data_IF_679847094576
#
_entry.id   IF_679847094576
#
_cell.length_a   1.000
_cell.length_b   1.000
_cell.length_c   1.000
_cell.angle_alpha   90.00
_cell.angle_beta   90.00
_cell.angle_gamma   90.00
#
_symmetry.space_group_name_H-M   'P 1'
#
loop_
_entity.id
_entity.type
_entity.pdbx_description
1 polymer ?
#
# COMPACT_ATOMS: atom_id res chain seq x y z
N UNK A 1 -12.31 2.97 -21.98
CA UNK A 1 -11.96 1.31 -21.54
C UNK A 1 -10.55 1.38 -21.15
N UNK A 2 -9.66 1.49 -22.77
CA UNK A 2 -8.20 1.59 -22.62
C UNK A 2 -7.96 2.44 -21.41
N UNK A 3 -8.64 3.82 -21.15
CA UNK A 3 -7.53 4.30 -19.82
C UNK A 3 -7.75 3.92 -18.81
N UNK A 4 -8.59 3.39 -18.08
CA UNK A 4 -9.03 2.36 -16.59
C UNK A 4 -8.04 1.70 -16.93
N UNK A 5 -7.83 0.21 -17.49
CA UNK A 5 -6.79 -0.39 -18.03
C UNK A 5 -5.58 0.19 -17.22
N UNK A 6 -5.16 1.15 -18.60
CA UNK A 6 -3.73 1.93 -18.25
C UNK A 6 -3.52 2.48 -17.24
N UNK A 7 -4.55 3.38 -16.40
CA UNK A 7 -4.75 3.55 -15.52
C UNK A 7 -4.16 2.51 -13.89
N UNK A 8 -4.77 1.30 -14.14
CA UNK A 8 -4.73 0.16 -13.47
C UNK A 8 -3.51 -0.42 -13.86
N UNK A 9 -3.00 -0.70 -14.68
CA UNK A 9 -1.74 -1.44 -15.04
C UNK A 9 -0.52 -0.38 -14.59
N UNK A 10 -0.39 1.49 -14.63
CA UNK A 10 0.16 2.20 -14.25
C UNK A 10 0.16 2.26 -12.44
N UNK A 11 -1.24 2.23 -12.13
CA UNK A 11 -0.72 1.96 -10.50
C UNK A 11 -0.41 0.09 -10.25
N UNK A 12 -0.46 -0.62 -11.01
CA UNK A 12 0.36 -1.70 -10.40
C UNK A 12 1.42 -1.67 -10.47
N UNK A 13 2.49 -1.38 -11.83
CA UNK A 13 3.73 -1.39 -12.31
C UNK A 13 4.15 -0.05 -12.12
N UNK A 14 4.09 0.99 -12.78
CA UNK A 14 4.85 2.31 -12.50
C UNK A 14 4.64 3.14 -11.88
N UNK A 15 3.45 3.45 -10.90
CA UNK A 15 3.35 4.40 -9.57
C UNK A 15 3.44 3.84 -8.79
N UNK A 16 3.75 2.12 -8.44
CA UNK A 16 3.77 1.47 -7.53
C UNK A 16 4.34 2.71 -6.21
N UNK A 17 3.15 2.18 -5.01
CA UNK A 17 3.52 3.06 -3.76
C UNK A 17 4.42 2.53 -3.32
N UNK A 18 4.97 1.63 -3.27
CA UNK A 18 6.18 0.79 -2.39
C UNK A 18 7.48 1.04 -2.44
N UNK A 19 7.53 0.69 -3.99
CA UNK A 19 9.01 0.65 -4.84
C UNK A 19 8.98 1.99 -5.47
N UNK A 20 8.48 2.62 -5.87
CA UNK A 20 8.53 3.85 -6.27
C UNK A 20 8.69 5.27 -5.89
N UNK A 21 7.12 5.22 -4.80
CA UNK A 21 7.39 6.25 -4.14
C UNK A 21 7.68 6.20 -2.44
N UNK A 22 8.44 4.93 -2.56
CA UNK A 22 8.72 4.54 -1.32
C UNK A 22 7.25 4.63 0.13
N UNK A 23 6.29 4.40 0.19
CA UNK A 23 5.19 4.52 0.96
C UNK A 23 5.14 3.13 1.14
N UNK A 24 4.89 2.95 2.77
CA UNK A 24 4.41 1.77 3.30
C UNK A 24 5.37 0.65 4.00
N UNK A 25 6.87 1.14 4.01
CA UNK A 25 8.16 0.68 3.81
C UNK A 25 7.77 -0.12 5.53
N UNK A 26 6.82 0.57 6.56
CA UNK A 26 7.18 0.32 7.83
C UNK A 26 6.27 -1.22 7.97
N UNK A 27 5.15 -1.63 7.46
CA UNK A 27 4.29 -2.71 7.80
C UNK A 27 5.70 -3.38 6.48
N UNK A 28 6.04 -3.16 5.49
CA UNK A 28 6.86 -3.88 4.57
C UNK A 28 8.02 -5.10 5.54
N UNK A 29 8.52 -3.70 6.23
CA UNK A 29 10.27 -4.35 6.97
C UNK A 29 9.48 -5.59 8.04
N UNK A 30 8.29 -4.93 8.44
CA UNK A 30 7.97 -5.65 9.93
C UNK A 30 7.27 -7.09 9.92
N UNK A 31 6.42 -7.29 8.30
CA UNK A 31 5.64 -8.34 8.54
C UNK A 31 6.09 -9.55 7.13
N UNK A 32 7.24 -9.16 6.62
CA UNK A 32 7.48 -9.49 5.19
C UNK A 32 8.47 -11.43 5.50
N UNK A 33 8.54 -11.91 6.96
CA UNK A 33 9.32 -12.78 7.12
C UNK A 33 8.47 -14.54 6.98
N UNK A 34 7.73 -14.05 6.77
CA UNK A 34 6.90 -15.25 6.20
C UNK A 34 5.56 -15.26 5.18
N UNK A 35 5.79 -15.79 4.16
CA UNK A 35 4.50 -15.55 3.08
C UNK A 35 3.44 -15.38 3.22
N UNK A 36 2.75 -16.01 4.11
CA UNK A 36 1.36 -16.11 4.48
C UNK A 36 1.34 -15.33 5.07
N UNK A 37 1.88 -14.36 6.21
CA UNK A 37 1.50 -13.43 6.76
C UNK A 37 1.59 -12.06 5.96
N UNK A 38 2.80 -12.50 4.76
CA UNK A 38 3.24 -11.35 4.17
C UNK A 38 1.27 -10.95 3.17
N UNK A 39 0.99 -12.11 2.61
CA UNK A 39 -0.31 -11.84 1.96
C UNK A 39 -1.66 -11.47 2.38
N UNK A 40 -1.85 -11.75 3.82
CA UNK A 40 -2.81 -11.40 4.67
C UNK A 40 -2.92 -9.91 4.70
N UNK A 41 -1.63 -9.76 4.87
CA UNK A 41 -1.12 -8.04 5.25
C UNK A 41 -1.80 -7.10 4.50
N UNK A 42 -1.36 -7.73 2.92
CA UNK A 42 -1.78 -7.25 1.52
C UNK A 42 -2.76 -7.23 1.23
N UNK A 43 -3.53 -8.19 1.11
CA UNK A 43 -4.91 -8.16 1.04
C UNK A 43 -5.64 -6.83 2.10
N UNK A 44 -5.51 -7.12 3.48
CA UNK A 44 -6.04 -6.33 4.79
C UNK A 44 -6.11 -4.62 3.95
N UNK A 45 -4.86 -4.44 3.62
CA UNK A 45 -4.17 -3.79 3.12
C UNK A 45 -4.74 -2.81 2.15
N UNK A 46 -5.16 -3.62 0.54
CA UNK A 46 -5.91 -3.22 -0.19
C UNK A 46 -6.70 -3.07 -0.11
N UNK A 47 -7.65 -3.73 1.30
CA UNK A 47 -9.56 -3.56 1.48
C UNK A 47 -9.57 -2.40 2.20
N UNK A 48 -8.50 -1.53 2.86
CA UNK A 48 -8.57 -0.52 3.11
C UNK A 48 -8.23 0.85 2.78
N UNK A 49 -7.60 0.46 1.57
CA UNK A 49 -7.07 1.52 0.45
C UNK A 49 -8.25 1.84 -0.02
N UNK A 50 -9.39 0.53 -0.79
CA UNK A 50 -10.39 0.84 -1.36
C UNK A 50 -11.34 1.56 -0.94
N UNK A 51 -11.63 0.96 0.50
CA UNK A 51 -13.14 1.41 1.18
C UNK A 51 -12.24 3.07 1.45
N UNK A 52 -11.25 3.49 1.60
CA UNK A 52 -10.70 4.21 2.23
C UNK A 52 -11.03 5.77 0.86
N UNK A 53 -10.56 4.92 -0.43
CA UNK A 53 -10.96 6.02 -1.43
C UNK A 53 -12.65 5.95 -2.04
N UNK A 54 -13.11 5.00 -1.57
CA UNK A 54 -14.88 5.38 -1.66
C UNK A 54 -15.59 6.28 -0.55
N UNK A 55 -14.95 6.06 0.22
CA UNK A 55 -15.38 6.86 1.49
C UNK A 55 -14.82 8.53 1.49
N UNK A 56 -13.75 8.80 1.56
CA UNK A 56 -12.74 9.51 1.15
C UNK A 56 -13.29 10.78 -0.26
N UNK A 57 -13.88 10.16 -1.16
CA UNK A 57 -14.17 11.04 -2.44
C UNK A 57 -15.17 11.62 -2.22
N UNK A 58 -16.83 11.22 -1.40
CA UNK A 58 -17.65 12.36 -1.13
C UNK A 58 -17.20 13.39 -0.09
N UNK A 59 -16.10 13.09 0.90
CA UNK A 59 -15.81 14.09 1.98
C UNK A 59 -14.94 14.92 1.07
N UNK A 60 -13.92 14.74 0.35
CA UNK A 60 -13.48 15.76 -0.69
C UNK A 60 -13.88 16.53 -1.64
N UNK A 61 -15.02 16.13 -2.12
CA UNK A 61 -15.68 17.07 -2.59
C UNK A 61 -16.70 18.05 -1.68
N UNK A 62 -17.03 17.59 -0.79
CA UNK A 62 -17.83 18.28 0.20
C UNK A 62 -16.72 19.75 1.11
N UNK A 63 -15.76 19.26 1.04
CA UNK A 63 -14.21 20.32 1.49
C UNK A 63 -14.30 20.90 0.88
N UNK A 64 -14.12 20.57 -0.66
CA UNK A 64 -13.56 21.28 -1.40
C UNK A 64 -14.77 22.19 -2.58
N UNK A 65 -15.92 22.13 -2.07
CA UNK A 65 -16.94 23.03 -2.04
C UNK A 65 -16.96 24.13 -1.17
N UNK A 66 -16.43 23.70 0.27
CA UNK A 66 -16.02 24.83 1.79
C UNK A 66 -15.18 25.47 1.43
N UNK A 67 -14.37 25.49 0.10
CA UNK A 67 -13.30 25.85 0.65
C UNK A 67 -12.02 25.54 1.85
N UNK A 68 -12.59 24.35 2.14
CA UNK A 68 -11.26 23.39 3.59
C UNK A 68 -10.65 22.69 2.93
N UNK A 69 -9.59 22.96 2.23
CA UNK A 69 -8.93 22.31 1.49
C UNK A 69 -7.94 21.84 2.77
N UNK A 70 -7.30 22.87 3.03
CA UNK A 70 -6.40 22.30 4.44
C UNK A 70 -6.42 21.27 5.29
N UNK A 71 -7.88 21.08 5.62
CA UNK A 71 -8.34 20.22 6.72
C UNK A 71 -8.51 18.95 6.23
N UNK A 72 -8.19 18.82 4.55
CA UNK A 72 -8.33 17.27 4.22
C UNK A 72 -7.30 15.98 4.60
N UNK A 73 -6.37 16.53 4.63
CA UNK A 73 -5.44 15.37 5.82
C UNK A 73 -5.94 15.05 7.03
N UNK A 74 -6.16 15.75 7.54
CA UNK A 74 -6.59 15.80 9.09
C UNK A 74 -8.02 14.67 9.22
N UNK A 75 -8.97 15.10 7.91
CA UNK A 75 -10.14 14.42 7.71
C UNK A 75 -9.86 12.54 7.30
N UNK A 76 -9.02 12.94 6.32
CA UNK A 76 -8.69 11.07 6.09
C UNK A 76 -8.03 10.61 7.04
N UNK A 77 -7.28 10.90 7.59
CA UNK A 77 -6.76 10.39 8.71
C UNK A 77 -7.87 9.69 9.97
N UNK A 78 -8.57 10.85 10.29
CA UNK A 78 -9.66 10.22 11.04
C UNK A 78 -10.58 9.23 10.29
N UNK A 79 -11.26 9.18 8.64
CA UNK A 79 -11.33 7.92 8.45
C UNK A 79 -11.21 6.82 8.32
N UNK A 80 -9.52 7.07 7.81
CA UNK A 80 -8.67 5.97 7.64
C UNK A 80 -8.42 4.78 9.49
N UNK A 81 -8.59 5.57 9.96
CA UNK A 81 -8.54 5.34 11.78
C UNK A 81 -9.91 4.65 11.78
N UNK A 82 -11.61 5.42 11.89
CA UNK A 82 -12.38 4.43 12.04
C UNK A 82 -12.90 3.41 11.29
N UNK A 83 -11.83 3.38 10.23
CA UNK A 83 -12.05 2.13 9.24
C UNK A 83 -11.55 1.09 9.69
N UNK A 84 -10.36 1.33 9.92
CA UNK A 84 -8.87 0.15 10.35
C UNK A 84 -9.63 -0.01 12.49
N UNK A 85 -9.69 0.50 12.80
CA UNK A 85 -10.76 0.24 13.86
C UNK A 85 -11.98 -0.86 13.84
N UNK A 86 -12.76 -0.67 12.64
CA UNK A 86 -13.93 -1.33 12.23
C UNK A 86 -13.21 -2.83 11.68
N UNK A 87 -12.03 -2.90 10.81
CA UNK A 87 -11.52 -4.05 10.16
C UNK A 87 -10.73 -4.72 11.70
N UNK A 88 -10.10 -4.42 12.41
CA UNK A 88 -9.80 -4.67 13.90
C UNK A 88 -10.99 -5.61 14.34
N UNK A 89 -11.75 -5.02 15.15
CA UNK A 89 -13.03 -5.89 15.13
C UNK A 89 -13.74 -7.37 14.43
N UNK A 90 -13.44 -6.90 12.73
CA UNK A 90 -14.29 -7.98 11.95
C UNK A 90 -13.11 -9.09 12.17
N UNK A 91 -11.67 -8.54 12.01
CA UNK A 91 -10.26 -9.55 12.12
C UNK A 91 -10.26 -10.69 13.44
N UNK A 92 -10.66 -9.97 14.51
CA UNK A 92 -10.37 -10.75 15.31
C UNK A 92 -11.70 -11.47 15.60
N UNK A 93 -13.02 -11.16 15.17
CA UNK A 93 -13.97 -12.20 15.17
C UNK A 93 -14.21 -13.37 13.85
N UNK A 94 -13.88 -12.95 12.50
CA UNK A 94 -14.44 -13.91 11.91
C UNK A 94 -12.76 -14.76 11.10
N UNK A 95 -11.54 -14.15 11.52
CA UNK A 95 -10.32 -15.03 11.26
C UNK A 95 -9.35 -14.70 12.21
N UNK A 96 -9.32 -15.21 13.55
CA UNK A 96 -8.50 -15.57 14.74
C UNK A 96 -7.21 -16.19 14.01
N UNK A 97 -7.26 -16.84 12.82
CA UNK A 97 -5.30 -17.49 12.43
C UNK A 97 -5.00 -16.18 12.53
N UNK A 98 -5.30 -15.07 11.84
CA UNK A 98 -5.34 -13.80 11.22
C UNK A 98 -4.50 -13.08 12.28
N UNK A 99 -5.52 -12.72 13.48
CA UNK A 99 -4.86 -11.88 14.86
C UNK A 99 -4.01 -12.73 14.89
N UNK A 100 -4.09 -13.48 15.65
CA UNK A 100 -2.76 -14.31 16.49
C UNK A 100 -1.41 -13.80 15.84
N UNK A 101 -1.44 -13.94 14.71
CA UNK A 101 0.06 -13.66 13.86
C UNK A 101 0.06 -12.10 13.64
N UNK A 102 -1.09 -11.21 13.54
CA UNK A 102 -0.82 -10.17 13.38
C UNK A 102 -1.38 -8.93 14.67
N UNK A 103 -1.67 -9.07 15.41
CA UNK A 103 -1.99 -8.37 16.46
C UNK A 103 -2.23 -7.06 16.85
N UNK A 104 -0.43 -7.33 17.02
CA UNK A 104 0.74 -5.97 17.35
C UNK A 104 0.52 -5.02 15.77
N UNK A 105 0.23 -5.59 14.40
CA UNK A 105 1.10 -4.86 13.51
C UNK A 105 -0.78 -4.66 12.61
N UNK A 106 -2.07 -4.67 13.71
CA UNK A 106 -3.19 -4.30 12.91
C UNK A 106 -3.41 -2.62 13.19
N UNK A 107 -2.79 -1.69 14.48
CA UNK A 107 -3.00 -0.60 14.41
C UNK A 107 -1.34 0.20 13.28
N UNK A 108 -1.06 -0.53 12.52
CA UNK A 108 0.34 -0.39 11.67
C UNK A 108 -0.70 0.07 10.49
N UNK A 109 -1.82 -0.13 10.15
CA UNK A 109 -2.57 0.12 8.94
C UNK A 109 -3.21 1.21 9.11
N UNK A 110 -3.25 1.99 10.35
CA UNK A 110 -4.52 3.33 10.58
C UNK A 110 -3.24 4.33 10.11
N UNK A 111 -0.86 4.34 10.54
CA UNK A 111 -0.50 5.10 9.93
C UNK A 111 0.34 4.27 8.82
N UNK A 112 -0.36 3.90 7.90
CA UNK A 112 0.30 3.29 6.81
C UNK A 112 0.47 4.46 5.56
N UNK A 113 1.42 5.31 5.78
CA UNK A 113 1.65 6.15 4.15
C UNK A 113 1.44 5.40 3.05
N UNK A 114 1.02 4.86 2.49
CA UNK A 114 0.23 4.01 1.28
C UNK A 114 -0.96 3.78 1.58
N UNK A 115 -1.70 4.10 2.60
CA UNK A 115 -3.11 4.50 2.79
C UNK A 115 -3.56 5.90 2.90
N UNK A 116 -2.53 6.19 3.45
CA UNK A 116 -3.10 7.93 3.00
C UNK A 116 -2.49 8.83 1.72
N UNK A 117 -1.72 8.17 1.27
CA UNK A 117 -1.31 8.77 0.12
C UNK A 117 -1.63 8.63 -0.99
N UNK A 118 -2.69 7.13 -1.17
CA UNK A 118 -3.33 6.95 -2.24
C UNK A 118 -4.48 8.03 -2.74
N UNK A 119 -5.45 8.17 -0.87
CA UNK A 119 -6.24 9.16 -0.49
C UNK A 119 -6.22 10.47 -1.04
N UNK A 120 -4.91 11.14 -0.70
CA UNK A 120 -4.58 12.29 -1.42
C UNK A 120 -4.13 12.35 -2.50
N UNK A 121 -3.72 11.59 -3.44
CA UNK A 121 -3.00 11.84 -4.54
C UNK A 121 -4.31 11.59 -5.35
N UNK A 122 -5.85 10.85 -5.06
CA UNK A 122 -7.10 10.55 -5.67
C UNK A 122 -7.71 12.28 -5.41
N UNK A 123 -7.48 12.96 -4.23
CA UNK A 123 -7.83 14.39 -4.15
C UNK A 123 -7.01 15.09 -4.70
N UNK A 124 -5.60 15.09 -4.95
CA UNK A 124 -4.71 16.09 -5.70
C UNK A 124 -5.21 16.16 -7.57
N UNK A 125 -5.34 14.53 -7.86
CA UNK A 125 -5.35 14.59 -8.97
C UNK A 125 -7.11 14.81 -9.94
N UNK A 126 -7.99 15.12 -8.95
CA UNK A 126 -9.78 15.24 -8.96
C UNK A 126 -10.04 13.92 -9.72
N UNK A 127 -9.70 12.52 -8.96
CA UNK A 127 -10.34 11.60 -9.86
C UNK A 127 -11.45 11.51 -9.81
N UNK A 128 -12.72 11.51 -10.93
CA UNK A 128 -14.25 10.49 -11.00
C UNK A 128 -14.22 9.53 -9.86
N UNK A 129 -15.13 9.28 -9.20
CA UNK A 129 -15.53 8.26 -8.37
C UNK A 129 -15.32 6.71 -8.63
N UNK A 130 -15.65 6.49 -10.12
CA UNK A 130 -14.97 5.47 -10.33
C UNK A 130 -13.67 5.02 -10.58
N UNK A 131 -12.77 6.31 -10.99
CA UNK A 131 -11.58 6.27 -11.27
C UNK A 131 -10.58 6.22 -10.21
N UNK A 132 -11.37 6.66 -8.85
CA UNK A 132 -10.23 6.38 -7.28
C UNK A 132 -10.55 5.34 -6.93
N UNK A 133 -11.34 4.32 -7.18
CA UNK A 133 -12.07 2.89 -6.73
C UNK A 133 -10.83 2.11 -7.81
N UNK A 134 -10.63 2.30 -8.90
CA UNK A 134 -9.92 1.84 -10.35
C UNK A 134 -8.65 2.06 -9.64
N UNK A 135 -8.00 2.90 -9.41
CA UNK A 135 -6.78 3.66 -8.90
C UNK A 135 -6.39 3.41 -7.46
N UNK A 136 -6.89 3.20 -6.04
CA UNK A 136 -6.67 2.46 -5.13
C UNK A 136 -6.86 1.09 -5.05
N UNK A 137 -7.56 -0.03 -6.17
CA UNK A 137 -7.46 -1.17 -6.18
C UNK A 137 -6.41 -1.64 -6.60
N UNK A 138 -5.73 -0.95 -7.77
CA UNK A 138 -4.38 -1.45 -8.47
C UNK A 138 -3.38 -0.29 -7.68
N UNK A 139 -3.68 0.27 -6.80
CA UNK A 139 -2.44 0.65 -5.77
C UNK A 139 -2.29 -0.38 -4.64
N UNK A 140 -3.33 -1.04 -3.74
CA UNK A 140 -3.35 -1.87 -3.43
C UNK A 140 -2.55 -3.22 -3.72
N UNK A 141 -3.28 -3.83 -5.09
CA UNK A 141 -2.74 -4.82 -5.62
C UNK A 141 -0.94 -4.88 -5.95
N UNK A 142 -0.54 -3.65 -6.25
CA UNK A 142 0.75 -2.99 -6.14
C UNK A 142 1.19 -3.82 -4.59
N UNK A 143 0.96 -3.14 -3.59
CA UNK A 143 1.15 -3.32 -2.72
C UNK A 143 1.31 -4.60 -2.07
N UNK A 144 0.07 -5.73 -2.33
CA UNK A 144 0.29 -6.79 -2.19
C UNK A 144 1.68 -7.97 -3.11
N UNK A 145 1.31 -7.49 -4.09
CA UNK A 145 2.16 -7.65 -5.16
C UNK A 145 4.32 -7.76 -4.29
N UNK A 146 4.34 -6.40 -4.39
CA UNK A 146 5.62 -5.87 -3.77
C UNK A 146 6.02 -6.85 -2.47
N UNK A 147 5.19 -6.79 -1.30
CA UNK A 147 5.48 -7.47 -0.58
C UNK A 147 5.49 -8.86 0.15
N UNK A 148 4.66 -9.48 -1.72
CA UNK A 148 4.61 -10.92 -1.56
C UNK A 148 6.24 -11.11 -2.23
N UNK A 149 6.88 -10.77 -3.41
CA UNK A 149 7.86 -10.85 -3.74
C UNK A 149 8.96 -10.81 -2.55
N UNK A 150 8.62 -9.71 -1.89
CA UNK A 150 10.18 -9.05 -0.82
C UNK A 150 9.84 -10.53 0.32
N UNK A 151 8.85 -11.00 0.42
CA UNK A 151 8.87 -11.82 1.52
C UNK A 151 9.63 -13.06 1.15
N UNK A 152 9.53 -13.36 -0.45
CA UNK A 152 10.56 -14.60 -1.15
C UNK A 152 11.67 -14.52 -1.04
N UNK A 153 12.53 -12.88 -1.34
CA UNK A 153 13.68 -12.27 -0.99
C UNK A 153 14.18 -12.85 0.03
N UNK A 154 13.49 -12.00 1.31
CA UNK A 154 13.87 -12.78 2.51
C UNK A 154 13.57 -14.08 3.15
N UNK A 155 13.05 -14.70 2.50
CA UNK A 155 13.04 -16.37 2.79
C UNK A 155 14.41 -17.09 1.98
N UNK A 156 15.22 -16.31 1.07
CA UNK A 156 16.42 -17.14 0.77
C UNK A 156 17.05 -16.13 1.27
N UNK A 157 17.47 -15.09 2.12
CA UNK A 157 18.51 -14.15 2.38
C UNK A 157 18.22 -15.08 3.94
N UNK A 158 17.71 -15.37 4.29
CA UNK A 158 17.93 -16.09 5.78
C UNK A 158 18.53 -17.37 5.15
N UNK A 159 18.17 -18.26 4.09
CA UNK A 159 18.87 -19.73 4.33
C UNK A 159 20.51 -18.99 3.71
N UNK A 160 20.92 -18.03 3.15
CA UNK A 160 21.93 -17.42 2.87
C UNK A 160 23.33 -17.47 3.92
N UNK A 161 24.46 -17.67 4.06
CA UNK A 161 25.52 -17.52 5.15
C UNK A 161 26.12 -16.32 5.16
N UNK A 162 25.00 -15.12 6.15
CA UNK A 162 25.08 -13.94 6.33
C UNK A 162 26.24 -13.69 7.24
N UNK A 163 27.01 -12.88 7.14
CA UNK A 163 28.10 -12.17 8.44
C UNK A 163 27.19 -11.70 8.85
N UNK A 164 27.86 -11.88 10.01
CA UNK A 164 27.34 -11.67 11.68
C UNK A 164 26.71 -10.48 12.13
N UNK A 165 27.69 -9.30 11.43
CA UNK A 165 27.15 -7.90 11.39
C UNK A 165 26.18 -7.40 10.75
N UNK A 166 25.57 -8.35 9.56
CA UNK A 166 24.80 -7.92 8.45
C UNK A 166 23.19 -8.57 9.22
N UNK A 167 23.31 -9.46 9.96
CA UNK A 167 22.04 -10.43 9.86
C UNK A 167 21.14 -9.50 10.57
N UNK A 168 19.61 -9.45 9.89
CA UNK A 168 18.19 -9.02 10.59
C UNK A 168 17.95 -7.59 9.65
N UNK A 169 17.97 -6.16 10.12
CA UNK A 169 17.68 -5.22 9.20
C UNK A 169 18.50 -4.70 8.06
N UNK A 170 19.81 -4.76 8.50
CA UNK A 170 20.99 -4.09 7.76
C UNK A 170 20.43 -4.85 6.31
N UNK A 171 20.82 -6.75 6.44
CA UNK A 171 20.75 -7.45 4.99
C UNK A 171 18.88 -6.52 4.31
N UNK A 172 18.53 -7.09 5.23
CA UNK A 172 16.89 -6.75 4.63
C UNK A 172 17.07 -5.54 4.12
N UNK A 173 17.38 -4.03 4.39
CA UNK A 173 17.15 -3.05 3.69
C UNK A 173 18.07 -2.80 2.41
N UNK A 174 19.05 -3.56 2.75
CA UNK A 174 20.05 -4.17 1.18
C UNK A 174 19.04 -4.51 0.42
N UNK A 175 18.74 -5.51 0.45
CA UNK A 175 17.57 -6.30 -0.34
C UNK A 175 16.60 -5.40 -0.99
N UNK A 176 15.90 -4.71 0.07
CA UNK A 176 15.34 -3.75 -0.22
C UNK A 176 15.46 -2.71 -1.57
N UNK A 177 16.63 -2.26 -1.17
CA UNK A 177 16.93 -1.41 -2.32
C UNK A 177 17.81 -2.05 -3.54
N UNK A 178 18.20 -2.86 -3.55
CA UNK A 178 18.23 -4.44 -4.69
C UNK A 178 17.34 -4.55 -5.67
N UNK A 179 16.48 -4.71 -4.77
CA UNK A 179 14.60 -4.98 -5.50
C UNK A 179 14.19 -3.75 -5.56
N UNK A 180 14.38 -2.78 -5.23
CA UNK A 180 13.47 -1.55 -5.87
C UNK A 180 14.33 -0.46 -6.96
N UNK A 181 15.97 -0.71 -7.17
CA UNK A 181 16.52 -0.47 -8.49
C UNK A 181 15.98 -1.18 -9.64
N UNK A 182 15.39 -2.69 -9.51
CA UNK A 182 15.11 -3.48 -10.23
C UNK A 182 13.67 -3.30 -10.90
N UNK A 183 12.97 -2.74 -10.33
CA UNK A 183 11.76 -2.24 -10.41
C UNK A 183 11.65 -0.86 -11.05
N UNK A 184 12.82 0.35 -10.32
CA UNK A 184 12.75 1.35 -11.36
C UNK A 184 13.06 1.30 -12.97
N UNK A 185 13.40 -0.15 -13.31
CA UNK A 185 13.65 -0.30 -14.96
C UNK A 185 12.30 -0.50 -15.17
N UNK A 186 10.91 -0.63 -14.89
CA UNK A 186 9.81 -0.46 -15.63
C UNK A 186 9.35 0.69 -15.53
N UNK A 187 10.02 1.75 -14.67
CA UNK A 187 9.28 3.02 -15.28
C UNK A 187 9.23 3.60 -16.38
N UNK A 188 10.55 3.09 -16.80
CA UNK A 188 10.42 3.54 -18.36
C UNK A 188 9.34 3.17 -19.39
N UNK A 189 9.12 1.73 -18.85
CA UNK A 189 7.80 1.27 -19.81
C UNK A 189 6.62 1.92 -19.69
N UNK A 190 6.37 2.71 -18.70
CA UNK A 190 5.32 3.91 -18.57
C UNK A 190 5.30 4.65 -19.92
N UNK A 191 6.70 5.48 -20.00
CA UNK A 191 6.83 6.60 -21.10
C UNK A 191 6.56 6.19 -22.23
N UNK A 192 6.95 4.51 -22.84
CA UNK A 192 6.88 3.97 -23.98
C UNK A 192 5.32 3.75 -24.56
N UNK A 193 4.66 3.67 -23.43
CA UNK A 193 3.15 3.46 -24.06
C UNK A 193 2.23 4.95 -24.10
N UNK A 194 3.03 5.96 -23.95
CA UNK A 194 2.48 7.49 -24.32
C UNK A 194 1.38 7.47 -23.08
N UNK A 195 2.01 7.50 -21.80
CA UNK A 195 0.62 7.79 -21.16
C UNK A 195 1.18 8.62 -19.81
N UNK A 196 2.43 9.77 -20.05
CA UNK A 196 2.98 10.54 -18.95
C UNK A 196 1.76 11.72 -19.57
#
# INVERSE_FOLDING_TARGET
>A
MKTYIALLVMGILTQNFVLSRFLGICPFLGVSRKTNTAVGMGLAVTGVMTLAAIISHPFNVLLNNMGLEYLQTTVFILIIASLVQILEVFIKRYIKALYSAFGIYLPLITTNCAVLGIVIINAQEAYTFPQSIVSALGAGLGFLLAIFMFSIVRSKINEAHVPPSFRGMPITLIAASIVSLSFMGFTGIAQGLGLA
#
